data_IF_217852996605
#
_entry.id   IF_217852996605
#
_cell.length_a   1.000
_cell.length_b   1.000
_cell.length_c   1.000
_cell.angle_alpha   90.00
_cell.angle_beta   90.00
_cell.angle_gamma   90.00
#
_symmetry.space_group_name_H-M   'P 1'
#
loop_
_entity.id
_entity.type
_entity.pdbx_description
1 polymer ?
#
# COMPACT_ATOMS: atom_id res chain seq x y z
N UNK A 1 1.68 18.85 7.00
CA UNK A 1 1.62 17.87 6.13
C UNK A 1 1.84 17.60 4.88
N UNK A 2 1.01 18.26 3.96
CA UNK A 2 1.72 18.90 2.33
C UNK A 2 2.75 19.20 2.05
N UNK A 3 3.56 19.76 2.80
CA UNK A 3 5.08 19.56 2.22
C UNK A 3 5.89 18.47 2.34
N UNK A 4 5.56 17.58 3.35
CA UNK A 4 5.86 16.66 3.53
C UNK A 4 6.06 15.56 2.22
N UNK A 5 3.83 15.25 1.82
CA UNK A 5 3.88 14.57 0.90
C UNK A 5 4.94 15.08 -0.77
N UNK A 6 4.75 16.10 -0.54
CA UNK A 6 5.74 16.85 -1.62
C UNK A 6 6.69 16.44 -1.90
N UNK A 7 7.45 16.79 -0.52
CA UNK A 7 9.08 16.19 -0.91
C UNK A 7 9.21 14.43 -0.61
N UNK A 8 8.45 13.91 -0.33
CA UNK A 8 8.19 12.08 -0.50
C UNK A 8 8.18 11.86 -2.06
N UNK A 9 7.28 12.93 -2.93
CA UNK A 9 6.98 12.49 -4.26
C UNK A 9 8.62 13.10 -5.07
N UNK A 10 9.27 14.03 -4.46
CA UNK A 10 10.32 14.59 -5.54
C UNK A 10 11.74 13.79 -4.62
N UNK A 11 12.19 13.36 -3.66
CA UNK A 11 13.13 13.31 -2.97
C UNK A 11 13.45 11.87 -2.54
N UNK A 12 12.51 11.11 -2.47
CA UNK A 12 12.35 9.94 -3.01
C UNK A 12 11.97 9.13 -4.29
N UNK A 13 10.66 9.56 -4.56
CA UNK A 13 10.13 8.75 -5.66
C UNK A 13 10.98 9.45 -7.47
N UNK A 14 11.47 11.08 -7.12
CA UNK A 14 11.67 11.53 -8.21
C UNK A 14 10.86 12.37 -9.02
N UNK A 15 9.65 12.63 -8.56
CA UNK A 15 8.17 13.24 -9.46
C UNK A 15 7.86 14.10 -8.63
N UNK A 16 7.55 15.42 -9.27
CA UNK A 16 6.88 16.65 -8.45
C UNK A 16 5.33 15.93 -8.44
N UNK A 17 4.94 16.40 -7.53
CA UNK A 17 3.69 15.72 -7.16
C UNK A 17 2.52 15.96 -7.81
N UNK A 18 1.30 15.43 -8.70
CA UNK A 18 0.23 16.07 -9.38
C UNK A 18 -1.08 16.47 -8.34
N UNK A 19 -1.53 17.26 -8.60
CA UNK A 19 -2.74 17.81 -7.92
C UNK A 19 -3.60 16.88 -7.48
N UNK A 20 -3.96 15.81 -8.27
CA UNK A 20 -5.07 15.12 -7.35
C UNK A 20 -4.33 13.76 -6.43
N UNK A 21 -3.09 13.44 -6.98
CA UNK A 21 -1.87 12.40 -6.61
C UNK A 21 -1.96 13.23 -4.85
N UNK A 22 -1.40 14.47 -4.74
CA UNK A 22 -1.72 15.35 -3.54
C UNK A 22 -2.72 15.30 -2.58
N UNK A 23 -3.91 15.92 -3.32
CA UNK A 23 -5.80 15.76 -2.68
C UNK A 23 -5.88 13.99 -2.32
N UNK A 24 -5.25 12.80 -2.65
CA UNK A 24 -5.41 11.35 -2.50
C UNK A 24 -4.72 11.32 -1.51
N UNK A 25 -3.60 11.57 -1.80
CA UNK A 25 -2.46 11.17 -0.50
C UNK A 25 -2.68 11.73 1.09
N UNK A 26 -3.39 13.05 0.97
CA UNK A 26 -3.78 13.95 2.07
C UNK A 26 -5.09 13.25 2.80
N UNK A 27 -6.37 13.62 1.90
CA UNK A 27 -7.24 12.84 2.46
C UNK A 27 -7.16 11.52 3.27
N UNK A 28 -6.22 10.41 2.49
CA UNK A 28 -5.89 9.02 3.20
C UNK A 28 -5.01 9.40 3.94
N UNK A 29 -4.04 10.00 4.19
CA UNK A 29 -3.38 10.66 5.84
C UNK A 29 -4.25 10.88 6.84
N UNK A 30 -5.29 11.59 6.19
CA UNK A 30 -6.39 12.22 7.18
C UNK A 30 -7.64 11.07 7.94
N UNK A 31 -7.20 9.41 7.16
CA UNK A 31 -7.93 9.26 7.47
C UNK A 31 -9.74 8.78 6.86
N UNK A 32 -9.47 9.77 5.44
CA UNK A 32 -11.12 9.77 4.87
C UNK A 32 -10.58 8.87 3.71
N UNK A 33 -11.96 8.07 3.31
CA UNK A 33 -12.18 7.15 2.14
C UNK A 33 -11.81 7.77 1.26
N UNK A 34 -10.84 7.50 -0.17
CA UNK A 34 -10.73 8.24 -1.04
C UNK A 34 -11.35 7.06 -2.53
N UNK A 35 -11.63 7.56 -3.48
CA UNK A 35 -11.77 6.99 -4.93
C UNK A 35 -10.93 8.04 -5.70
N UNK A 36 -9.48 6.87 -6.50
CA UNK A 36 -8.70 7.19 -7.25
C UNK A 36 -9.25 6.30 -9.08
N UNK A 37 -9.88 7.96 -9.37
CA UNK A 37 -10.17 7.84 -10.65
C UNK A 37 -9.30 8.47 -11.86
N UNK A 38 -8.43 7.43 -11.74
CA UNK A 38 -7.02 8.23 -12.73
C UNK A 38 -6.48 7.12 -14.05
N UNK A 39 -5.60 7.62 -15.10
CA UNK A 39 -5.78 7.11 -16.47
C UNK A 39 -4.59 6.18 -16.31
N UNK A 40 -4.18 5.11 -16.36
CA UNK A 40 -2.78 4.29 -16.12
C UNK A 40 -1.76 5.08 -16.87
N UNK A 41 -0.23 4.70 -15.98
CA UNK A 41 0.28 5.42 -15.86
C UNK A 41 0.43 6.75 -15.51
N UNK A 42 -0.67 7.52 -15.06
CA UNK A 42 -0.85 8.69 -14.13
C UNK A 42 -0.18 8.33 -12.61
N UNK A 43 0.34 7.54 -12.34
CA UNK A 43 0.80 7.22 -11.03
C UNK A 43 -0.15 7.28 -10.03
N UNK A 44 -1.29 6.54 -10.01
CA UNK A 44 -1.96 5.92 -9.02
C UNK A 44 -1.46 4.93 -7.74
N UNK A 45 -0.45 4.34 -8.19
CA UNK A 45 0.68 3.19 -7.34
C UNK A 45 0.99 4.25 -6.44
N UNK A 46 1.59 5.37 -6.77
CA UNK A 46 1.97 6.09 -5.81
C UNK A 46 1.58 6.97 -4.60
N UNK A 47 0.07 7.10 -4.88
CA UNK A 47 -1.00 7.07 -3.62
C UNK A 47 -0.63 6.45 -2.57
N UNK A 48 -1.16 5.43 -2.85
CA UNK A 48 -0.66 4.14 -1.49
C UNK A 48 0.94 3.78 -1.27
N UNK A 49 1.40 4.10 -2.29
CA UNK A 49 3.49 3.36 -1.71
C UNK A 49 3.65 4.75 -0.94
N UNK A 50 3.09 6.27 -0.78
CA UNK A 50 3.82 7.07 -0.63
C UNK A 50 3.26 6.93 1.36
N UNK A 51 2.35 5.81 1.54
CA UNK A 51 1.77 6.50 2.85
C UNK A 51 2.51 6.25 3.95
N UNK A 52 3.13 5.16 3.50
CA UNK A 52 3.99 4.74 5.06
C UNK A 52 5.26 5.58 5.50
N UNK A 53 5.88 6.73 4.07
CA UNK A 53 6.84 7.36 3.92
C UNK A 53 6.65 8.81 4.09
N UNK A 54 4.97 8.43 4.43
CA UNK A 54 4.39 10.52 5.26
C UNK A 54 4.74 10.27 6.75
N UNK A 55 4.51 8.79 7.44
CA UNK A 55 4.48 8.63 8.62
C UNK A 55 5.78 8.68 9.61
N UNK A 56 5.13 9.37 10.81
CA UNK A 56 6.31 8.84 12.18
C UNK A 56 6.72 7.49 12.56
N UNK A 57 5.28 6.99 12.49
CA UNK A 57 5.77 5.44 13.17
C UNK A 57 5.65 4.86 12.36
N UNK A 58 5.49 3.69 12.51
CA UNK A 58 5.75 2.38 11.90
C UNK A 58 4.09 1.85 11.20
N UNK A 59 4.00 2.12 10.33
CA UNK A 59 2.20 1.53 9.67
C UNK A 59 2.68 0.79 8.47
N UNK A 60 1.65 -0.22 8.25
CA UNK A 60 1.28 -1.02 6.76
C UNK A 60 0.45 -0.67 6.12
N UNK A 61 0.79 -0.65 4.75
CA UNK A 61 0.02 0.07 3.71
C UNK A 61 -0.36 -1.62 3.42
N UNK A 62 -1.74 -2.03 2.85
CA UNK A 62 -2.57 -3.12 2.83
C UNK A 62 -2.51 -3.15 1.28
N UNK A 63 -2.63 -3.99 0.44
CA UNK A 63 -2.71 -3.51 -1.43
C UNK A 63 -3.14 -4.77 -1.59
N UNK A 64 -4.73 -4.43 -1.87
CA UNK A 64 -5.42 -5.92 -2.56
C UNK A 64 -5.89 -5.60 -3.75
N UNK A 65 -4.88 -6.60 -4.68
CA UNK A 65 -5.12 -6.42 -6.36
C UNK A 65 -5.20 -7.59 -6.80
N UNK A 66 -5.90 -8.10 -7.77
CA UNK A 66 -6.09 -9.24 -8.73
C UNK A 66 -4.57 -9.10 -9.83
N UNK A 67 -3.78 -8.24 -10.03
CA UNK A 67 -3.30 -8.25 -11.05
C UNK A 67 -1.41 -9.05 -10.43
N UNK A 68 -1.50 -10.29 -10.10
CA UNK A 68 -0.31 -10.62 -9.20
C UNK A 68 0.99 -10.96 -10.66
N UNK A 69 0.87 -10.36 -11.04
CA UNK A 69 2.10 -10.29 -12.28
C UNK A 69 2.63 -9.54 -11.93
N UNK A 70 2.30 -8.35 -11.56
CA UNK A 70 3.20 -6.42 -11.86
C UNK A 70 3.22 -6.54 -9.69
N UNK A 71 3.07 -7.14 -9.18
CA UNK A 71 3.18 -6.92 -7.28
C UNK A 71 5.03 -6.78 -7.43
N UNK A 72 5.16 -8.11 -8.01
CA UNK A 72 7.13 -8.02 -7.46
C UNK A 72 7.93 -7.06 -8.29
N UNK A 73 6.99 -6.34 -9.28
CA UNK A 73 8.09 -5.28 -10.06
C UNK A 73 7.57 -4.15 -9.51
N UNK A 74 6.66 -3.49 -8.61
CA UNK A 74 6.44 -2.84 -8.22
C UNK A 74 6.67 -2.82 -6.24
N UNK A 75 6.78 -4.12 -5.84
CA UNK A 75 7.54 -4.56 -4.82
C UNK A 75 9.17 -4.13 -4.98
N UNK A 76 9.51 -4.76 -5.73
CA UNK A 76 11.13 -4.23 -5.94
C UNK A 76 11.24 -2.62 -6.17
N UNK A 77 10.79 -1.89 -6.62
CA UNK A 77 10.76 -0.80 -7.00
C UNK A 77 10.90 0.09 -5.92
N UNK A 78 9.62 -0.50 -4.61
CA UNK A 78 9.48 0.26 -3.78
C UNK A 78 10.63 -0.14 -2.85
N UNK A 79 10.89 -1.29 -3.02
CA UNK A 79 12.37 -1.34 -1.93
C UNK A 79 13.49 -0.84 -2.56
N UNK A 80 14.02 -0.59 -4.04
CA UNK A 80 14.74 -0.07 -4.09
C UNK A 80 15.07 1.30 -4.28
N UNK A 81 13.60 1.57 -3.99
CA UNK A 81 13.71 3.70 -4.14
C UNK A 81 13.46 4.26 -2.49
N UNK A 82 12.79 2.94 -1.53
CA UNK A 82 12.54 3.63 -0.37
C UNK A 82 13.28 3.02 0.73
N UNK A 83 14.04 2.15 0.52
CA UNK A 83 15.07 1.22 1.55
C UNK A 83 13.69 0.05 2.69
N UNK A 84 12.59 0.30 2.61
CA UNK A 84 11.82 -0.41 3.52
C UNK A 84 11.08 -1.32 2.11
N UNK A 85 10.65 -2.07 3.34
CA UNK A 85 10.38 -4.14 2.68
C UNK A 85 9.20 -3.82 1.95
N UNK A 86 8.64 -3.70 0.94
CA UNK A 86 7.57 -4.52 0.61
C UNK A 86 7.42 -6.19 0.49
N UNK A 87 6.13 -6.88 0.84
CA UNK A 87 6.15 -8.11 0.43
C UNK A 87 4.68 -8.43 -0.50
N UNK A 88 4.53 -9.97 -1.05
CA UNK A 88 3.60 -10.72 -1.56
C UNK A 88 3.37 -11.68 -0.89
N UNK A 89 2.33 -11.79 0.25
CA UNK A 89 1.32 -13.09 0.92
C UNK A 89 0.65 -13.39 -0.16
N UNK A 90 0.70 -14.62 -0.56
CA UNK A 90 0.38 -15.18 -1.77
C UNK A 90 -0.55 -16.69 -1.21
N UNK A 91 -0.44 -16.57 0.20
CA UNK A 91 -1.29 -18.22 1.15
C UNK A 91 -1.25 -17.47 2.17
N UNK A 92 -2.87 -18.68 2.87
CA UNK A 92 -2.72 -18.61 4.05
C UNK A 92 -1.31 -18.37 5.09
N UNK A 93 -0.33 -19.34 4.53
CA UNK A 93 0.34 -19.47 5.44
C UNK A 93 1.78 -18.40 5.51
N UNK A 94 1.46 -17.78 4.10
CA UNK A 94 2.58 -16.73 4.43
C UNK A 94 1.85 -15.31 5.03
N UNK A 95 0.91 -15.27 5.10
CA UNK A 95 -0.04 -14.62 6.11
C UNK A 95 -0.13 -14.63 7.27
N UNK A 96 0.07 -16.11 8.15
CA UNK A 96 0.41 -16.34 9.49
C UNK A 96 1.80 -16.24 9.83
N UNK A 97 2.49 -16.52 8.87
CA UNK A 97 3.95 -16.22 9.35
C UNK A 97 4.47 -15.27 9.44
N UNK A 98 3.84 -13.53 8.53
CA UNK A 98 4.24 -12.53 8.64
C UNK A 98 3.60 -12.17 9.55
N UNK A 99 2.42 -12.46 10.10
CA UNK A 99 1.34 -11.70 11.87
C UNK A 99 2.19 -12.64 12.98
N UNK A 100 2.77 -14.08 12.91
CA UNK A 100 3.47 -14.53 14.01
C UNK A 100 4.72 -13.69 14.32
N UNK A 101 5.72 -13.67 13.24
CA UNK A 101 7.40 -12.79 12.97
C UNK A 101 7.23 -11.85 12.19
N UNK A 102 6.62 -11.14 12.49
CA UNK A 102 6.72 -9.64 11.78
C UNK A 102 8.08 -9.26 11.38
N UNK A 103 8.40 -9.16 10.34
CA UNK A 103 9.46 -8.36 9.25
C UNK A 103 9.16 -6.74 9.88
N UNK A 104 9.74 -5.97 11.21
CA UNK A 104 9.36 -4.63 11.32
C UNK A 104 10.03 -3.27 10.30
N UNK A 105 10.61 -4.40 8.95
CA UNK A 105 11.31 -3.09 8.15
C UNK A 105 9.80 -2.74 6.94
N UNK A 106 8.78 -4.06 7.14
CA UNK A 106 8.00 -4.47 6.41
C UNK A 106 6.76 -3.36 6.25
N UNK A 107 6.44 -2.14 4.89
CA UNK A 107 5.77 -0.88 4.98
C UNK A 107 4.62 -1.53 4.02
N UNK A 108 5.19 -2.19 3.04
CA UNK A 108 3.96 -2.49 1.79
C UNK A 108 4.03 -4.09 1.75
N UNK A 109 2.20 -4.34 2.15
CA UNK A 109 1.92 -5.38 2.05
C UNK A 109 1.08 -5.85 0.69
N UNK A 110 1.59 -6.84 -0.21
CA UNK A 110 0.31 -7.03 -1.12
C UNK A 110 -0.30 -8.37 -0.88
N UNK A 111 -1.36 -8.13 -1.36
CA UNK A 111 -2.63 -9.71 -1.17
C UNK A 111 -3.61 -9.50 -2.70
N UNK A 112 -3.94 -10.90 -3.09
CA UNK A 112 -4.85 -10.94 -3.59
C UNK A 112 -6.56 -10.75 -3.09
N UNK A 113 -7.64 -10.48 -3.87
CA UNK A 113 -9.17 -10.69 -3.04
C UNK A 113 -9.09 -12.09 -2.15
N UNK A 114 -8.89 -12.94 -2.49
CA UNK A 114 -8.93 -14.33 -2.21
C UNK A 114 -8.43 -14.48 -1.12
N UNK A 115 -7.10 -14.37 -0.96
CA UNK A 115 -6.31 -14.21 0.30
C UNK A 115 -6.60 -13.36 1.29
N UNK A 116 -7.17 -12.29 0.91
CA UNK A 116 -7.80 -11.15 1.66
C UNK A 116 -9.34 -11.66 2.28
N UNK A 117 -9.84 -12.27 1.39
CA UNK A 117 -11.34 -13.05 2.41
C UNK A 117 -10.85 -13.96 2.91
N UNK A 118 -9.92 -14.54 2.94
CA UNK A 118 -9.45 -15.65 4.36
C UNK A 118 -9.79 -15.18 5.12
N UNK A 119 -9.74 -16.82 6.06
CA UNK A 119 -9.79 -16.45 7.40
C UNK A 119 -8.17 -15.74 7.82
N UNK A 120 -7.25 -16.34 7.58
CA UNK A 120 -5.73 -15.43 7.80
C UNK A 120 -6.05 -14.08 7.40
N UNK A 121 -6.74 -13.65 5.63
CA UNK A 121 -6.24 -12.27 6.01
C UNK A 121 -7.07 -11.66 6.30
N UNK A 122 -8.37 -11.68 6.77
CA UNK A 122 -9.16 -10.93 7.84
C UNK A 122 -8.79 -10.84 9.43
N UNK A 123 -7.33 -12.21 9.38
CA UNK A 123 -7.35 -12.14 10.83
C UNK A 123 -5.81 -10.58 10.97
N UNK A 124 -5.31 -10.93 9.72
CA UNK A 124 -4.21 -9.73 9.29
C UNK A 124 -4.58 -8.72 9.61
N UNK A 125 -5.78 -8.52 8.92
CA UNK A 125 -6.81 -6.96 9.02
C UNK A 125 -7.23 -6.67 10.30
N UNK A 126 -7.79 -7.47 11.25
CA UNK A 126 -8.06 -7.07 12.97
C UNK A 126 -7.29 -7.32 13.39
N UNK A 127 -5.82 -7.78 13.72
CA UNK A 127 -4.89 -8.11 14.68
C UNK A 127 -3.56 -7.75 13.77
N UNK A 128 -3.54 -6.82 13.00
CA UNK A 128 -2.13 -6.62 12.36
C UNK A 128 -0.91 -6.77 13.61
N UNK A 129 0.18 -6.92 12.76
CA UNK A 129 1.26 -7.25 13.55
C UNK A 129 1.75 -5.65 13.60
N UNK A 130 1.60 -4.57 12.85
CA UNK A 130 1.45 -3.32 13.29
C UNK A 130 0.38 -2.44 12.11
N UNK A 131 0.38 -1.41 13.05
CA UNK A 131 -1.17 -0.25 12.81
C UNK A 131 -0.66 -0.40 11.28
N UNK A 132 -2.35 -0.60 10.71
CA UNK A 132 -2.58 -0.56 9.30
C UNK A 132 -3.03 1.29 8.79
N UNK A 133 -2.49 2.04 8.00
CA UNK A 133 -2.25 2.82 7.79
C UNK A 133 -3.53 3.30 6.39
N UNK A 134 -3.72 2.75 5.96
CA UNK A 134 -4.16 2.42 4.59
C UNK A 134 -4.93 0.89 4.18
N UNK A 135 -5.52 0.44 3.95
CA UNK A 135 -5.93 -0.67 2.72
C UNK A 135 -6.57 -0.27 1.77
N UNK A 136 -5.45 0.27 0.26
CA UNK A 136 -5.73 0.05 -0.73
C UNK A 136 -6.43 -1.21 -1.70
N UNK A 137 -7.76 -1.02 -2.32
CA UNK A 137 -8.08 -1.92 -2.86
C UNK A 137 -7.48 -1.42 -4.82
N UNK A 138 -6.94 -2.16 -5.69
CA UNK A 138 -6.46 -1.50 -6.58
C UNK A 138 -7.12 -2.53 -7.91
N UNK A 139 -7.21 -1.78 -8.93
CA UNK A 139 -8.54 -2.72 -9.53
C UNK A 139 -9.83 -3.19 -9.05
N UNK A 140 -10.39 -1.70 -8.52
CA UNK A 140 -11.99 -1.50 -7.96
C UNK A 140 -12.80 -1.82 -9.00
N UNK A 141 -12.78 -1.81 -10.05
CA UNK A 141 -13.91 -1.92 -10.89
C UNK A 141 -13.82 -3.19 -11.16
N UNK A 142 -13.08 -4.63 -10.92
CA UNK A 142 -13.39 -5.88 -10.62
C UNK A 142 -14.11 -5.95 -9.52
N UNK A 143 -15.17 -5.14 -8.63
CA UNK A 143 -15.69 -5.75 -7.80
C UNK A 143 -17.08 -6.23 -8.09
N UNK A 144 -17.81 -7.06 -8.28
CA UNK A 144 -18.81 -7.75 -8.78
C UNK A 144 -19.73 -7.02 -7.86
N UNK A 145 -20.70 -6.40 -8.63
CA UNK A 145 -22.63 -5.74 -7.98
C UNK A 145 -22.92 -6.74 -6.95
#
# INVERSE_FOLDING_TARGET
MEDRVKRVFKDVWGFEVRPDQLKAVLAALEGKDVFVGMATGKGKSLCFQSIPLCLTEPKLVVVVSPLRALVSDQIHRFQTVTGYKGIHLKSAADIRSFREIPDKDVRLVFMAPEEMTSSEGRSLLDKPPLPIALVAVDEAHCIPE
#
